data_IF_988012757074
#
_entry.id   IF_988012757074
#
_cell.length_a   1.000
_cell.length_b   1.000
_cell.length_c   1.000
_cell.angle_alpha   90.00
_cell.angle_beta   90.00
_cell.angle_gamma   90.00
#
_symmetry.space_group_name_H-M   'P 1'
#
loop_
_entity.id
_entity.type
_entity.pdbx_description
1 polymer ?
#
# COMPACT_ATOMS: atom_id res chain seq x y z
N UNK A 1 -32.33 -100.91 -83.87
CA UNK A 1 -30.97 -100.23 -83.09
C UNK A 1 -31.71 -98.78 -82.94
N UNK A 2 -32.01 -98.32 -81.86
CA UNK A 2 -31.96 -96.53 -81.66
C UNK A 2 -30.47 -96.46 -81.65
N UNK A 3 -30.46 -95.50 -82.74
CA UNK A 3 -28.93 -94.87 -83.04
C UNK A 3 -27.84 -94.05 -81.78
N UNK A 4 -27.54 -94.70 -80.73
CA UNK A 4 -26.72 -93.88 -80.19
C UNK A 4 -26.02 -93.00 -80.08
N UNK A 5 -25.54 -92.54 -81.72
CA UNK A 5 -25.00 -91.43 -82.03
C UNK A 5 -26.09 -90.50 -82.37
N UNK A 6 -27.05 -90.51 -82.10
CA UNK A 6 -28.05 -89.90 -83.03
C UNK A 6 -28.80 -88.90 -81.17
N UNK A 7 -29.02 -90.23 -80.14
CA UNK A 7 -28.74 -89.52 -78.99
C UNK A 7 -27.93 -88.91 -78.11
N UNK A 8 -26.66 -89.67 -78.32
CA UNK A 8 -25.50 -88.60 -77.86
C UNK A 8 -25.61 -87.09 -78.76
N UNK A 9 -25.82 -87.02 -79.82
CA UNK A 9 -25.67 -85.24 -80.60
C UNK A 9 -26.69 -85.22 -79.96
N UNK A 10 -27.82 -85.13 -79.58
CA UNK A 10 -29.06 -84.71 -78.92
C UNK A 10 -28.87 -84.24 -77.83
N UNK A 11 -28.08 -85.07 -76.99
CA UNK A 11 -27.96 -84.79 -75.22
C UNK A 11 -26.46 -83.34 -75.53
N UNK A 12 -25.79 -83.59 -76.26
CA UNK A 12 -24.60 -82.66 -76.57
C UNK A 12 -25.11 -81.57 -76.97
N UNK A 13 -26.25 -81.65 -78.17
CA UNK A 13 -27.01 -80.24 -78.09
C UNK A 13 -28.07 -79.84 -77.08
N UNK A 14 -28.38 -80.41 -76.56
CA UNK A 14 -28.87 -80.15 -75.02
C UNK A 14 -28.56 -79.69 -74.01
N UNK A 15 -27.02 -80.31 -73.91
CA UNK A 15 -26.13 -79.82 -72.88
C UNK A 15 -25.79 -78.38 -73.53
N UNK A 16 -25.33 -78.33 -74.50
CA UNK A 16 -24.64 -76.99 -75.39
C UNK A 16 -25.86 -75.53 -75.36
N UNK A 17 -27.13 -76.88 -75.50
CA UNK A 17 -28.38 -75.24 -75.55
C UNK A 17 -28.88 -75.28 -73.48
N UNK A 18 -28.32 -75.94 -72.87
CA UNK A 18 -28.51 -75.72 -71.56
C UNK A 18 -27.65 -74.56 -70.45
N UNK A 19 -25.88 -75.01 -71.38
CA UNK A 19 -24.87 -74.00 -71.20
C UNK A 19 -25.26 -72.47 -71.44
N UNK A 20 -25.69 -72.75 -72.79
CA UNK A 20 -25.98 -71.29 -73.28
C UNK A 20 -27.22 -70.56 -72.95
N UNK A 21 -28.07 -71.15 -72.12
CA UNK A 21 -29.20 -70.56 -71.66
C UNK A 21 -29.18 -69.92 -70.61
N UNK A 22 -29.67 -69.03 -70.76
CA UNK A 22 -29.54 -67.47 -69.97
C UNK A 22 -30.04 -67.66 -68.34
N UNK A 23 -29.23 -67.73 -67.89
CA UNK A 23 -29.61 -66.95 -66.30
C UNK A 23 -28.81 -66.46 -65.89
N UNK A 24 -29.48 -65.26 -65.17
CA UNK A 24 -28.78 -63.40 -65.08
C UNK A 24 -27.68 -63.08 -65.88
N UNK A 25 -27.84 -62.30 -67.27
CA UNK A 25 -26.26 -61.70 -67.49
C UNK A 25 -25.80 -61.33 -68.01
N UNK A 26 -25.07 -62.64 -68.84
CA UNK A 26 -24.25 -63.22 -69.82
C UNK A 26 -24.99 -63.99 -70.75
N UNK A 27 -25.03 -63.93 -71.85
CA UNK A 27 -25.62 -64.82 -72.54
C UNK A 27 -24.63 -65.37 -73.63
N UNK A 28 -24.26 -66.66 -73.60
CA UNK A 28 -23.02 -66.78 -74.91
C UNK A 28 -21.70 -67.91 -74.03
N UNK A 29 -21.93 -67.65 -72.68
CA UNK A 29 -20.89 -68.01 -71.84
C UNK A 29 -21.18 -69.54 -71.44
N UNK A 30 -20.21 -70.37 -70.81
CA UNK A 30 -20.07 -71.65 -70.77
C UNK A 30 -20.60 -71.71 -68.72
N UNK A 31 -20.94 -72.64 -68.06
CA UNK A 31 -21.17 -72.20 -66.75
C UNK A 31 -19.89 -72.36 -65.44
N UNK A 32 -18.76 -72.81 -66.49
CA UNK A 32 -17.61 -72.91 -66.22
C UNK A 32 -17.11 -71.38 -66.46
N UNK A 33 -17.05 -70.28 -66.98
CA UNK A 33 -16.82 -68.80 -67.46
C UNK A 33 -17.43 -68.27 -66.43
N UNK A 34 -18.91 -68.32 -65.88
CA UNK A 34 -19.51 -67.65 -65.25
C UNK A 34 -18.67 -67.94 -64.07
N UNK A 35 -18.18 -69.07 -63.25
CA UNK A 35 -18.12 -69.19 -61.83
C UNK A 35 -16.78 -68.40 -61.80
N UNK A 36 -15.86 -68.50 -62.96
CA UNK A 36 -14.72 -67.93 -63.50
C UNK A 36 -14.72 -66.11 -62.83
N UNK A 37 -15.53 -65.95 -63.45
CA UNK A 37 -15.98 -64.46 -63.42
C UNK A 37 -16.48 -64.27 -62.02
N UNK A 38 -17.49 -64.71 -61.79
CA UNK A 38 -17.87 -64.76 -60.56
C UNK A 38 -16.87 -64.84 -59.29
N UNK A 39 -15.70 -65.48 -59.74
CA UNK A 39 -14.39 -65.68 -58.81
C UNK A 39 -13.68 -64.44 -58.78
N UNK A 40 -13.39 -64.17 -59.71
CA UNK A 40 -12.61 -62.72 -60.06
C UNK A 40 -13.08 -61.72 -59.61
N UNK A 41 -14.66 -61.86 -59.62
CA UNK A 41 -15.21 -60.47 -58.94
C UNK A 41 -15.30 -60.45 -57.28
N UNK A 42 -15.52 -61.66 -57.32
CA UNK A 42 -14.98 -61.95 -55.48
C UNK A 42 -13.59 -61.95 -55.30
N UNK A 43 -12.84 -61.70 -55.42
CA UNK A 43 -11.20 -60.96 -55.15
C UNK A 43 -11.04 -59.78 -55.73
N UNK A 44 -11.70 -59.12 -56.31
CA UNK A 44 -11.52 -57.96 -56.58
C UNK A 44 -12.21 -57.07 -55.59
N UNK A 45 -13.73 -58.01 -54.92
CA UNK A 45 -14.37 -57.56 -53.73
C UNK A 45 -13.10 -57.57 -52.51
N UNK A 46 -12.94 -58.80 -52.32
CA UNK A 46 -12.11 -58.84 -51.18
C UNK A 46 -10.95 -58.08 -51.17
N UNK A 47 -10.05 -58.00 -52.33
CA UNK A 47 -9.41 -56.91 -51.99
C UNK A 47 -9.57 -55.64 -51.97
N UNK A 48 -10.78 -54.86 -52.44
CA UNK A 48 -11.28 -53.64 -52.61
C UNK A 48 -11.61 -53.48 -51.17
N UNK A 49 -12.44 -54.51 -50.08
CA UNK A 49 -12.48 -54.12 -48.96
C UNK A 49 -11.01 -54.37 -47.76
N UNK A 50 -10.25 -55.44 -48.39
CA UNK A 50 -8.42 -55.41 -47.99
C UNK A 50 -8.09 -53.87 -47.90
N UNK A 51 -8.02 -53.00 -49.14
CA UNK A 51 -7.08 -51.82 -49.31
C UNK A 51 -8.18 -51.10 -48.32
N UNK A 52 -9.48 -51.13 -48.28
CA UNK A 52 -10.28 -49.89 -47.33
C UNK A 52 -9.97 -50.20 -46.17
N UNK A 53 -10.18 -51.13 -45.28
CA UNK A 53 -9.56 -51.60 -43.63
C UNK A 53 -8.01 -51.05 -43.80
N UNK A 54 -6.95 -51.50 -44.69
CA UNK A 54 -5.64 -51.12 -44.32
C UNK A 54 -5.66 -49.91 -44.44
N UNK A 55 -6.67 -48.75 -45.03
CA UNK A 55 -6.54 -46.99 -45.18
C UNK A 55 -6.80 -46.87 -43.80
N UNK A 56 -8.31 -47.35 -43.59
CA UNK A 56 -8.90 -46.84 -42.14
C UNK A 56 -8.24 -47.38 -40.61
N UNK A 57 -6.94 -48.31 -40.94
CA UNK A 57 -6.75 -48.80 -39.84
C UNK A 57 -5.11 -47.87 -39.98
N UNK A 58 -4.75 -47.02 -40.74
CA UNK A 58 -3.17 -46.67 -41.04
C UNK A 58 -3.85 -44.88 -40.77
N UNK A 59 -5.35 -44.39 -40.82
CA UNK A 59 -5.81 -43.09 -40.55
C UNK A 59 -6.08 -42.97 -39.03
N UNK A 60 -6.50 -44.12 -38.39
CA UNK A 60 -6.87 -44.60 -37.48
C UNK A 60 -5.35 -44.47 -36.45
N UNK A 61 -4.90 -44.93 -36.99
CA UNK A 61 -3.12 -45.15 -35.94
C UNK A 61 -2.68 -43.79 -36.04
N UNK A 62 -3.13 -43.07 -37.30
CA UNK A 62 -2.32 -41.89 -37.73
C UNK A 62 -2.84 -40.76 -35.98
N UNK A 63 -4.37 -40.87 -36.53
CA UNK A 63 -5.07 -40.29 -35.37
C UNK A 63 -4.86 -40.43 -34.06
N UNK A 64 -4.74 -41.65 -33.98
CA UNK A 64 -4.74 -42.20 -31.98
C UNK A 64 -3.12 -41.68 -31.71
N UNK A 65 -1.79 -41.49 -32.90
CA UNK A 65 -0.68 -40.88 -32.00
C UNK A 65 -0.49 -39.60 -31.95
N UNK A 66 -1.43 -38.76 -32.90
CA UNK A 66 -1.61 -37.55 -32.70
C UNK A 66 -2.24 -36.98 -31.40
N UNK A 67 -3.49 -38.18 -30.97
CA UNK A 67 -4.10 -37.93 -29.59
C UNK A 67 -3.28 -37.79 -28.31
N UNK A 68 -2.34 -39.00 -28.63
CA UNK A 68 -0.85 -39.59 -27.50
C UNK A 68 0.16 -38.11 -27.71
N UNK A 69 0.59 -37.98 -28.93
CA UNK A 69 1.56 -36.31 -28.66
C UNK A 69 0.42 -35.10 -28.45
N UNK A 70 -0.76 -34.97 -28.20
CA UNK A 70 -1.37 -33.69 -27.45
C UNK A 70 -1.31 -34.47 -26.00
N UNK A 71 -1.82 -34.87 -25.85
CA UNK A 71 -1.78 -35.76 -24.33
C UNK A 71 -0.41 -35.59 -23.34
N UNK A 72 0.51 -36.23 -24.08
CA UNK A 72 1.93 -35.97 -23.77
C UNK A 72 2.12 -34.02 -23.59
N UNK A 73 1.84 -33.06 -24.51
CA UNK A 73 2.01 -31.52 -24.50
C UNK A 73 1.20 -31.81 -23.30
N UNK A 74 -0.12 -31.72 -23.36
CA UNK A 74 -1.40 -31.44 -22.39
C UNK A 74 -0.51 -31.66 -20.41
N UNK A 75 0.13 -32.86 -20.52
CA UNK A 75 0.67 -32.85 -19.34
C UNK A 75 1.98 -32.08 -18.73
N UNK A 76 3.09 -31.84 -20.08
CA UNK A 76 3.81 -30.78 -19.49
C UNK A 76 3.45 -30.04 -19.51
N UNK A 77 2.49 -29.06 -20.04
CA UNK A 77 2.13 -27.91 -19.61
C UNK A 77 1.22 -27.61 -17.97
N UNK A 78 0.47 -28.72 -17.90
CA UNK A 78 -0.06 -29.19 -16.68
C UNK A 78 1.19 -29.38 -15.44
N UNK A 79 2.13 -30.51 -15.70
CA UNK A 79 3.24 -29.83 -15.02
C UNK A 79 3.86 -28.58 -14.60
N UNK A 80 4.06 -27.97 -15.81
CA UNK A 80 4.38 -25.96 -15.36
C UNK A 80 3.78 -25.11 -14.98
N UNK A 81 2.16 -25.27 -15.48
CA UNK A 81 1.68 -24.07 -14.29
C UNK A 81 1.64 -24.98 -13.03
N UNK A 82 1.95 -26.03 -12.65
CA UNK A 82 1.10 -26.66 -10.98
C UNK A 82 3.21 -26.38 -10.26
N UNK A 83 4.03 -26.06 -11.30
CA UNK A 83 5.55 -25.90 -10.70
C UNK A 83 5.22 -24.65 -10.77
N UNK A 84 5.02 -23.02 -11.78
CA UNK A 84 4.72 -21.94 -11.75
C UNK A 84 4.00 -21.67 -10.22
N UNK A 85 2.37 -22.55 -9.71
CA UNK A 85 1.67 -22.13 -8.87
C UNK A 85 2.29 -22.16 -7.50
N UNK A 86 3.06 -23.57 -7.51
CA UNK A 86 3.95 -23.43 -6.49
C UNK A 86 4.92 -22.69 -5.60
N UNK A 87 5.60 -22.17 -6.76
CA UNK A 87 6.77 -21.10 -6.72
C UNK A 87 5.84 -19.72 -6.52
N UNK A 88 4.87 -19.22 -7.10
CA UNK A 88 4.00 -18.05 -6.54
C UNK A 88 3.91 -18.11 -5.41
N UNK A 89 2.69 -19.12 -4.94
CA UNK A 89 2.43 -19.61 -3.41
C UNK A 89 3.76 -19.69 -2.82
N UNK A 90 4.85 -20.19 -2.85
CA UNK A 90 6.18 -19.72 -1.75
C UNK A 90 6.21 -18.54 -1.58
N UNK A 91 6.52 -17.51 -3.05
CA UNK A 91 6.85 -16.15 -2.92
C UNK A 91 5.61 -15.42 -2.44
N UNK A 92 4.07 -16.01 -2.24
CA UNK A 92 3.62 -15.04 -1.84
C UNK A 92 3.89 -15.17 0.08
N UNK A 93 3.76 -16.34 0.15
CA UNK A 93 4.19 -16.82 1.83
C UNK A 93 5.19 -16.33 2.26
N UNK A 94 6.18 -16.03 1.59
CA UNK A 94 7.49 -15.35 2.02
C UNK A 94 7.15 -13.23 2.07
N UNK A 95 6.65 -13.33 1.03
CA UNK A 95 6.03 -11.70 1.53
C UNK A 95 5.19 -11.28 2.60
N UNK A 96 4.21 -12.45 2.63
CA UNK A 96 3.39 -12.48 3.92
C UNK A 96 3.87 -12.62 4.97
N UNK A 97 5.03 -13.27 5.18
CA UNK A 97 5.80 -13.33 6.60
C UNK A 97 6.61 -12.36 6.69
N UNK A 98 7.35 -11.54 5.81
CA UNK A 98 7.67 -9.81 5.57
C UNK A 98 6.57 -8.91 6.02
N UNK A 99 5.66 -9.20 5.82
CA UNK A 99 4.77 -8.40 6.28
C UNK A 99 4.57 -8.44 7.63
N UNK A 100 4.39 -9.23 7.53
CA UNK A 100 4.55 -10.04 9.40
C UNK A 100 5.13 -9.07 10.04
N UNK A 101 6.15 -9.57 10.03
CA UNK A 101 7.42 -8.57 10.46
C UNK A 101 7.81 -7.16 10.54
N UNK A 102 7.36 -6.65 9.86
CA UNK A 102 7.30 -5.28 9.36
C UNK A 102 6.13 -4.77 10.13
N UNK A 103 5.08 -5.16 10.57
CA UNK A 103 3.99 -4.79 11.27
C UNK A 103 4.20 -4.77 12.86
N UNK A 104 4.92 -5.91 13.17
CA UNK A 104 5.49 -6.31 14.44
C UNK A 104 6.49 -5.02 14.75
N UNK A 105 7.44 -4.39 13.68
CA UNK A 105 8.07 -3.26 13.68
C UNK A 105 7.73 -1.83 14.23
N UNK A 106 6.73 -2.12 13.27
CA UNK A 106 5.48 -1.00 13.66
C UNK A 106 5.03 -0.72 14.99
N UNK A 107 4.40 -1.66 15.11
CA UNK A 107 4.04 -2.08 16.65
C UNK A 107 5.14 -1.36 17.60
N UNK A 108 6.05 -1.91 18.07
CA UNK A 108 7.31 -1.68 18.72
C UNK A 108 7.35 0.18 18.47
N UNK A 109 7.41 0.49 17.49
CA UNK A 109 7.87 2.04 17.14
C UNK A 109 6.76 2.83 17.59
N UNK A 110 5.81 2.16 17.27
CA UNK A 110 4.64 3.23 18.42
C UNK A 110 4.45 2.80 19.50
N UNK A 111 4.73 2.13 20.36
CA UNK A 111 5.19 1.66 21.66
C UNK A 111 6.14 2.96 22.27
N UNK A 112 7.14 2.76 21.29
CA UNK A 112 8.47 3.42 22.23
C UNK A 112 8.07 4.85 21.69
N UNK A 113 7.49 5.73 21.04
CA UNK A 113 6.90 6.90 20.80
C UNK A 113 5.84 7.16 21.57
N UNK A 114 4.88 6.18 22.02
CA UNK A 114 3.87 6.46 23.46
C UNK A 114 4.28 6.73 24.42
N UNK A 115 5.31 6.03 24.66
CA UNK A 115 5.96 6.36 25.84
C UNK A 115 6.87 7.48 26.04
N UNK A 116 7.58 7.96 24.50
CA UNK A 116 8.20 9.15 24.49
C UNK A 116 7.24 10.34 24.67
N UNK A 117 6.29 10.63 24.06
CA UNK A 117 4.77 11.05 24.27
C UNK A 117 4.96 11.64 25.83
N UNK A 118 4.73 10.76 26.82
CA UNK A 118 4.40 10.69 27.64
C UNK A 118 5.44 11.32 29.04
N UNK A 119 6.78 10.98 28.65
CA UNK A 119 7.81 11.64 28.96
C UNK A 119 7.87 12.92 28.75
N UNK A 120 7.66 13.47 27.32
CA UNK A 120 7.60 14.85 26.62
C UNK A 120 6.58 15.46 27.44
N UNK A 121 5.31 15.09 28.00
CA UNK A 121 4.19 15.81 28.49
C UNK A 121 4.19 15.70 29.69
N UNK A 122 4.74 14.98 30.43
CA UNK A 122 5.61 15.15 31.68
C UNK A 122 6.61 16.01 32.26
N UNK A 123 7.48 16.38 31.31
CA UNK A 123 8.61 17.14 30.63
C UNK A 123 7.92 18.77 31.06
N UNK A 124 7.20 19.10 30.01
CA UNK A 124 6.76 19.97 29.45
C UNK A 124 5.87 20.66 30.86
N UNK A 125 5.03 19.64 30.97
CA UNK A 125 4.15 20.30 32.66
C UNK A 125 4.81 20.40 33.76
N UNK A 126 5.83 19.55 33.70
CA UNK A 126 6.97 20.67 34.79
C UNK A 126 7.51 21.60 34.58
N UNK A 127 7.70 22.02 33.62
CA UNK A 127 8.45 22.78 33.01
C UNK A 127 7.92 24.33 33.22
N UNK A 128 6.85 24.56 33.20
CA UNK A 128 5.36 25.27 32.83
C UNK A 128 5.22 25.28 34.05
N UNK A 129 4.81 25.03 35.06
CA UNK A 129 4.53 24.82 36.67
C UNK A 129 6.17 25.79 37.43
N UNK A 130 7.04 25.19 37.18
CA UNK A 130 8.27 25.92 37.50
C UNK A 130 8.50 27.49 36.85
N UNK A 131 7.70 27.31 35.83
CA UNK A 131 7.84 28.40 35.02
C UNK A 131 7.06 29.63 35.69
N UNK A 132 5.48 29.34 35.93
CA UNK A 132 4.62 29.90 36.73
C UNK A 132 4.79 30.29 38.16
N UNK A 133 5.83 29.62 38.76
CA UNK A 133 5.96 29.71 40.40
C UNK A 133 7.08 30.81 40.66
N UNK A 134 8.31 30.95 38.89
CA UNK A 134 9.24 31.69 38.72
C UNK A 134 8.40 33.50 38.90
N UNK A 135 7.53 33.39 38.09
CA UNK A 135 6.89 34.28 37.42
C UNK A 135 6.34 35.01 38.90
N UNK A 136 5.33 34.06 39.28
CA UNK A 136 5.00 34.91 40.81
C UNK A 136 5.87 35.15 41.84
N UNK A 137 6.86 33.95 42.10
CA UNK A 137 8.29 34.79 42.21
C UNK A 137 8.59 36.83 42.56
N UNK A 138 8.75 36.85 40.64
CA UNK A 138 9.12 37.87 40.46
C UNK A 138 8.25 39.22 41.04
N UNK A 139 6.27 38.19 40.78
CA UNK A 139 5.15 39.15 40.75
C UNK A 139 5.07 40.00 42.69
N UNK A 140 6.37 39.08 43.47
CA UNK A 140 5.88 39.61 44.86
C UNK A 140 7.13 39.97 45.49
N UNK A 141 8.47 40.11 44.92
CA UNK A 141 9.33 41.15 44.85
C UNK A 141 9.02 42.48 44.02
N UNK A 142 8.60 42.46 42.95
CA UNK A 142 7.80 43.60 42.31
C UNK A 142 7.06 44.57 43.44
N UNK A 143 6.10 44.14 43.64
CA UNK A 143 5.01 44.49 45.12
C UNK A 143 6.00 44.73 45.92
N UNK A 144 6.90 44.13 46.67
CA UNK A 144 8.05 44.65 47.72
C UNK A 144 9.01 45.77 47.35
N UNK A 145 9.29 46.24 45.96
CA UNK A 145 9.81 47.15 45.19
C UNK A 145 9.19 48.84 45.61
N UNK A 146 7.92 48.30 45.19
CA UNK A 146 6.86 49.61 45.07
C UNK A 146 6.67 49.96 46.28
N UNK A 147 6.44 48.60 47.41
CA UNK A 147 6.11 49.18 49.10
C UNK A 147 7.29 50.46 49.24
N UNK A 148 8.64 49.52 49.15
CA UNK A 148 9.75 50.69 49.47
C UNK A 148 9.71 51.69 48.86
N UNK A 149 9.58 52.08 47.81
CA UNK A 149 9.40 53.35 47.17
C UNK A 149 8.34 53.93 47.49
N UNK A 150 7.44 53.28 47.86
CA UNK A 150 6.44 54.63 48.62
C UNK A 150 6.42 54.77 50.25
N UNK A 151 7.45 53.84 50.66
CA UNK A 151 8.18 54.25 51.71
C UNK A 151 9.26 55.47 51.97
N UNK A 152 9.83 55.42 50.66
CA UNK A 152 11.16 56.39 50.25
C UNK A 152 10.07 57.46 50.06
N UNK A 153 9.36 57.90 49.30
CA UNK A 153 8.41 59.18 49.03
C UNK A 153 7.91 59.47 50.20
N UNK A 154 7.43 58.81 51.03
CA UNK A 154 6.87 59.45 52.53
C UNK A 154 7.71 59.84 53.45
N UNK A 155 9.12 59.36 53.20
CA UNK A 155 10.31 59.82 53.94
C UNK A 155 10.79 61.10 53.04
N UNK A 156 10.59 61.40 51.70
CA UNK A 156 11.10 62.57 50.96
C UNK A 156 10.23 63.82 51.40
N UNK A 157 8.91 63.22 51.74
CA UNK A 157 7.95 64.19 52.02
C UNK A 157 7.99 64.79 53.56
N UNK A 158 8.19 64.16 54.24
CA UNK A 158 8.82 64.22 55.57
C UNK A 158 9.85 65.40 55.92
N UNK A 159 11.06 65.07 54.93
CA UNK A 159 12.32 65.75 54.84
C UNK A 159 12.08 67.33 54.28
N UNK A 160 11.27 67.41 53.22
CA UNK A 160 10.64 68.83 52.58
C UNK A 160 9.93 69.31 53.51
N UNK A 161 9.57 68.83 54.40
CA UNK A 161 8.01 69.81 55.27
C UNK A 161 9.27 70.47 56.36
N UNK A 162 10.70 69.34 57.03
CA UNK A 162 12.10 69.31 57.51
C UNK A 162 12.46 70.94 57.37
N UNK A 163 12.78 70.64 55.85
CA UNK A 163 13.38 71.98 55.48
C UNK A 163 12.52 73.29 55.13
N UNK A 164 11.11 73.42 54.41
CA UNK A 164 10.09 74.38 55.17
C UNK A 164 10.16 74.79 56.73
N UNK A 165 10.61 74.24 57.41
CA UNK A 165 10.40 74.78 58.95
C UNK A 165 11.75 75.43 59.32
N UNK A 166 12.33 74.93 58.66
CA UNK A 166 14.12 75.45 58.74
C UNK A 166 14.08 76.68 58.17
N UNK A 167 13.88 76.91 56.53
CA UNK A 167 13.08 78.20 55.91
C UNK A 167 12.86 79.28 56.89
N UNK A 168 11.25 78.88 57.51
CA UNK A 168 10.54 79.68 58.11
C UNK A 168 11.49 79.80 59.37
N UNK A 169 12.41 79.78 60.04
CA UNK A 169 13.18 79.87 61.36
C UNK A 169 14.30 80.67 60.94
N UNK A 170 15.29 80.72 59.75
CA UNK A 170 16.32 81.48 58.73
C UNK A 170 14.99 82.62 58.48
N UNK A 171 13.87 82.74 58.18
CA UNK A 171 13.25 84.01 57.78
C UNK A 171 13.18 84.87 59.38
N UNK A 172 12.88 84.09 60.54
CA UNK A 172 12.43 85.12 61.89
C UNK A 172 14.09 85.50 61.97
N UNK A 173 14.62 84.57 62.06
CA UNK A 173 16.35 85.42 62.05
C UNK A 173 16.77 86.30 61.70
N UNK A 174 16.78 85.90 60.07
CA UNK A 174 16.67 87.24 59.29
C UNK A 174 15.60 88.63 59.59
N UNK A 175 14.77 88.34 60.54
CA UNK A 175 13.90 89.60 60.86
C UNK A 175 14.63 90.25 61.70
N UNK A 176 14.78 89.35 62.98
CA UNK A 176 15.26 89.99 64.68
C UNK A 176 17.11 90.27 63.83
N UNK A 177 17.45 89.91 62.91
CA UNK A 177 19.00 90.35 62.90
C UNK A 177 18.31 91.85 62.28
N UNK A 178 17.71 92.32 61.15
CA UNK A 178 17.58 93.46 60.59
C UNK A 178 16.85 94.19 61.56
N UNK A 179 15.69 93.81 62.79
CA UNK A 179 15.50 94.88 64.02
C UNK A 179 16.80 95.14 64.83
N UNK A 180 17.56 94.24 64.91
CA UNK A 180 18.90 94.23 65.57
C UNK A 180 19.68 95.45 65.15
N UNK A 181 20.17 95.50 64.03
CA UNK A 181 20.79 96.41 62.89
C UNK A 181 20.06 97.82 62.81
N UNK A 182 18.83 97.83 63.06
CA UNK A 182 18.25 99.21 62.97
C UNK A 182 18.29 99.89 64.58
N UNK A 183 17.93 98.94 65.66
CA UNK A 183 18.37 99.25 66.59
C UNK A 183 19.99 99.61 67.23
N UNK A 184 20.86 99.38 66.60
CA UNK A 184 22.44 99.75 66.75
C UNK A 184 22.36 100.98 65.66
N UNK A 185 22.07 101.21 64.88
CA UNK A 185 21.66 102.72 63.95
C UNK A 185 21.46 103.50 64.76
N UNK A 186 20.29 103.35 65.50
CA UNK A 186 19.60 104.65 66.17
C UNK A 186 20.35 104.38 67.66
N UNK A 187 21.45 103.61 68.09
CA UNK A 187 22.19 103.95 69.22
C UNK A 187 22.88 104.86 68.52
N UNK A 188 23.80 104.57 67.77
CA UNK A 188 25.17 104.87 67.24
C UNK A 188 24.82 106.68 67.16
N UNK A 189 23.59 107.02 66.15
CA UNK A 189 23.14 108.66 66.06
C UNK A 189 22.80 108.96 67.46
N UNK A 190 22.23 108.20 68.39
CA UNK A 190 22.67 109.08 69.96
C UNK A 190 23.62 109.32 70.48
N UNK A 191 24.46 108.42 70.40
CA UNK A 191 25.99 108.52 70.95
C UNK A 191 26.66 109.79 70.08
N UNK A 192 26.87 109.91 68.53
CA UNK A 192 27.13 110.87 67.88
C UNK A 192 27.11 112.18 67.97
N UNK A 193 25.66 112.37 68.31
CA UNK A 193 24.82 113.73 68.51
C UNK A 193 24.65 114.33 67.10
N UNK A 194 24.15 113.39 66.21
CA UNK A 194 23.40 113.47 65.23
C UNK A 194 22.17 113.62 65.28
N UNK A 195 20.87 114.21 65.09
CA UNK A 195 19.39 113.81 64.58
C UNK A 195 19.34 113.27 63.01
N UNK A 196 18.74 112.40 63.02
CA UNK A 196 18.25 111.39 61.68
C UNK A 196 17.69 112.56 61.16
N UNK A 197 17.96 113.26 59.80
CA UNK A 197 16.75 113.36 58.80
C UNK A 197 16.37 112.38 58.51
#
# INVERSE_FOLDING_TARGET
MLDLSEQVRDLETRVTALEHGTFSGMPGTSVAERFTSLHDRVDVVGQNVLNRLEKFREEATTRFTNVDDRLNDLDDQIQNVRTEMADNFAVVNAKAARMELQIDKIYQRLDSHEARFDRLEAFMGKQAREIDDRFKAVDDRFEAVDERFEAVDKRFEAVDEQFKAVDRRFDTVDSEIADIKALLVRIDAKLTGQQPN
#
